data_IF_275622380696
#
_entry.id   IF_275622380696
#
_cell.length_a   1.000
_cell.length_b   1.000
_cell.length_c   1.000
_cell.angle_alpha   90.00
_cell.angle_beta   90.00
_cell.angle_gamma   90.00
#
_symmetry.space_group_name_H-M   'P 1'
#
loop_
_entity.id
_entity.type
_entity.pdbx_description
1 polymer ?
#
# COMPACT_ATOMS: atom_id res chain seq x y z
N UNK A 1 14.45 18.22 9.12
CA UNK A 1 13.72 17.36 8.71
C UNK A 1 14.46 16.11 7.94
N UNK A 2 15.64 16.05 7.48
CA UNK A 2 16.35 14.44 6.99
C UNK A 2 16.60 14.20 7.90
N UNK A 3 17.31 14.16 8.90
CA UNK A 3 17.52 13.31 10.27
C UNK A 3 16.48 12.19 10.44
N UNK A 4 15.50 13.01 10.61
CA UNK A 4 13.53 11.88 11.02
C UNK A 4 13.30 10.78 9.92
N UNK A 5 13.92 11.16 8.67
CA UNK A 5 13.67 10.32 7.53
C UNK A 5 14.90 8.96 7.34
N UNK A 6 15.92 9.59 8.25
CA UNK A 6 17.06 8.79 8.54
C UNK A 6 16.47 7.51 9.51
N UNK A 7 15.84 7.74 10.59
CA UNK A 7 15.75 6.86 11.78
C UNK A 7 14.53 6.17 11.79
N UNK A 8 13.35 6.03 10.36
CA UNK A 8 12.50 5.36 9.77
C UNK A 8 12.42 5.31 8.69
N UNK A 9 13.71 4.60 7.93
CA UNK A 9 14.04 4.69 6.54
C UNK A 9 12.53 3.68 5.74
N UNK A 10 12.16 2.60 6.24
CA UNK A 10 11.26 1.80 6.06
C UNK A 10 9.68 2.23 5.75
N UNK A 11 9.55 3.24 7.11
CA UNK A 11 8.07 4.06 7.10
C UNK A 11 8.08 4.66 6.05
N UNK A 12 8.85 5.50 5.18
CA UNK A 12 9.16 6.63 4.27
C UNK A 12 9.24 5.94 3.46
N UNK A 13 10.23 4.59 3.03
CA UNK A 13 9.73 4.04 1.19
C UNK A 13 8.34 3.48 1.50
N UNK A 14 7.83 3.18 2.19
CA UNK A 14 6.42 2.81 2.05
C UNK A 14 5.35 3.42 1.95
N UNK A 15 5.40 5.12 2.79
CA UNK A 15 4.65 6.04 2.35
C UNK A 15 5.02 6.60 1.00
N UNK A 16 6.06 6.76 0.57
CA UNK A 16 6.23 6.67 -1.01
C UNK A 16 6.09 5.82 -1.87
N UNK A 17 6.09 4.60 -1.76
CA UNK A 17 5.61 3.85 -2.57
C UNK A 17 4.17 3.29 -2.43
N UNK A 18 3.43 3.88 -1.34
CA UNK A 18 1.78 3.67 -1.31
C UNK A 18 1.03 5.00 -2.06
N UNK A 19 2.22 6.19 -1.87
CA UNK A 19 1.81 7.07 -2.98
C UNK A 19 1.71 6.99 -4.49
N UNK A 20 2.98 6.79 -5.11
CA UNK A 20 3.40 6.13 -6.33
C UNK A 20 2.28 5.31 -7.04
N UNK A 21 1.68 4.29 -6.02
CA UNK A 21 0.80 2.83 -6.65
C UNK A 21 -0.61 4.17 -6.12
N UNK A 22 -1.00 5.17 -5.77
CA UNK A 22 -2.24 5.20 -5.97
C UNK A 22 -1.88 6.21 -6.74
N UNK A 23 -1.32 7.22 -7.61
CA UNK A 23 -0.90 8.38 -8.16
C UNK A 23 -1.23 7.39 -9.99
N UNK A 24 -0.67 6.37 -9.87
CA UNK A 24 -0.83 5.48 -10.67
C UNK A 24 -2.04 4.52 -11.25
N UNK A 25 -2.91 3.78 -10.09
CA UNK A 25 -4.04 3.82 -10.29
C UNK A 25 -5.32 4.96 -10.71
N UNK A 26 -4.93 6.03 -10.57
CA UNK A 26 -5.29 7.20 -10.77
C UNK A 26 -5.36 7.46 -11.93
N UNK A 27 -4.28 7.47 -12.78
CA UNK A 27 -3.42 8.32 -13.77
C UNK A 27 -4.13 6.96 -14.78
N UNK A 28 -5.04 5.68 -14.12
CA UNK A 28 -5.10 4.46 -15.91
C UNK A 28 -6.63 4.07 -15.35
N UNK A 29 -7.41 4.80 -15.98
CA UNK A 29 -8.79 4.68 -15.86
C UNK A 29 -9.24 3.29 -16.14
N UNK A 30 -8.64 2.35 -16.89
CA UNK A 30 -8.70 0.93 -17.23
C UNK A 30 -7.59 0.17 -16.83
N UNK A 31 -6.96 0.25 -15.88
CA UNK A 31 -6.11 -0.58 -14.86
C UNK A 31 -6.27 -2.16 -14.80
N UNK A 32 -7.60 -2.66 -14.42
CA UNK A 32 -8.75 -3.85 -14.46
C UNK A 32 -9.81 -3.54 -15.15
N UNK A 33 -9.27 -5.03 -15.56
CA UNK A 33 -10.20 -5.22 -17.60
C UNK A 33 -11.76 -6.61 -16.87
N UNK A 34 -11.25 -6.54 -15.67
CA UNK A 34 -12.18 -8.09 -15.15
C UNK A 34 -12.39 -7.38 -13.36
N UNK A 35 -13.66 -7.83 -12.77
CA UNK A 35 -15.09 -8.61 -13.60
C UNK A 35 -15.77 -7.43 -14.42
N UNK A 36 -16.72 -7.35 -15.72
CA UNK A 36 -16.86 -6.66 -16.43
C UNK A 36 -17.92 -5.99 -16.08
N UNK A 37 -18.99 -6.19 -14.81
CA UNK A 37 -19.66 -5.53 -14.23
C UNK A 37 -19.47 -4.61 -13.79
N UNK A 38 -18.20 -4.85 -12.97
CA UNK A 38 -17.80 -3.72 -12.04
C UNK A 38 -16.44 -3.01 -12.39
N UNK A 39 -16.36 -3.10 -13.51
CA UNK A 39 -15.07 -2.45 -14.17
C UNK A 39 -14.74 -0.90 -13.50
N UNK A 40 -16.03 -0.36 -13.50
CA UNK A 40 -16.17 0.84 -13.02
C UNK A 40 -15.80 1.02 -11.58
N UNK A 41 -16.13 0.31 -10.84
CA UNK A 41 -15.89 0.11 -9.49
C UNK A 41 -14.91 -0.04 -9.30
N UNK A 42 -14.38 -0.89 -9.70
CA UNK A 42 -12.58 -1.19 -8.92
C UNK A 42 -11.68 -0.16 -9.70
N UNK A 43 -11.97 0.44 -10.89
CA UNK A 43 -10.78 1.24 -11.48
C UNK A 43 -11.54 2.81 -10.69
N UNK A 44 -12.35 3.08 -9.92
CA UNK A 44 -12.80 3.94 -9.36
C UNK A 44 -11.58 4.90 -8.69
N UNK A 45 -11.41 6.36 -8.72
CA UNK A 45 -9.97 6.75 -8.35
C UNK A 45 -10.05 6.98 -6.72
N UNK A 46 -11.29 6.73 -5.90
CA UNK A 46 -11.65 6.25 -4.75
C UNK A 46 -10.63 5.77 -4.18
N UNK A 47 -10.14 4.39 -5.33
CA UNK A 47 -9.03 3.44 -4.14
C UNK A 47 -7.71 3.76 -4.50
N UNK A 48 -7.11 4.43 -5.97
CA UNK A 48 -6.01 4.94 -5.29
C UNK A 48 -6.12 6.41 -4.56
N UNK A 49 -7.04 7.39 -4.45
CA UNK A 49 -6.89 8.16 -3.26
C UNK A 49 -6.71 7.29 -1.79
N UNK A 50 -7.08 6.42 -1.55
CA UNK A 50 -7.07 5.61 -0.34
C UNK A 50 -5.57 5.40 -0.24
N UNK A 51 -4.99 4.50 -1.42
CA UNK A 51 -3.22 4.91 -1.38
C UNK A 51 -2.70 5.89 -0.76
N UNK A 52 -2.71 7.35 -1.91
CA UNK A 52 -1.97 8.21 -1.62
C UNK A 52 -2.46 8.54 0.07
N UNK A 53 -3.30 8.55 0.15
CA UNK A 53 -4.24 9.10 1.97
C UNK A 53 -3.57 8.41 3.09
N UNK A 54 -3.25 6.54 3.01
CA UNK A 54 -2.47 5.88 3.92
C UNK A 54 -1.27 6.12 3.76
N UNK A 55 -0.28 6.82 2.05
CA UNK A 55 1.04 6.76 2.46
C UNK A 55 1.23 8.25 2.83
N UNK A 56 0.39 9.63 2.97
CA UNK A 56 0.46 10.86 2.61
C UNK A 56 0.28 10.33 5.04
N UNK A 57 -0.44 9.62 5.35
CA UNK A 57 -0.57 9.47 7.05
C UNK A 57 0.72 8.49 7.25
N UNK A 58 1.14 8.30 6.21
CA UNK A 58 2.87 7.39 6.93
C UNK A 58 3.72 8.21 7.15
N UNK A 59 4.31 9.18 5.84
CA UNK A 59 5.18 10.09 6.08
C UNK A 59 4.70 11.07 7.10
N UNK A 60 3.43 11.79 6.99
CA UNK A 60 3.29 12.77 8.24
C UNK A 60 3.79 12.15 9.65
N UNK A 61 3.28 11.09 9.95
CA UNK A 61 3.71 10.27 11.19
C UNK A 61 5.08 10.06 11.42
N UNK A 62 6.34 9.78 10.14
CA UNK A 62 7.52 10.07 10.04
C UNK A 62 8.14 11.54 10.35
N UNK A 63 6.98 12.29 10.17
CA UNK A 63 7.56 13.74 10.54
C UNK A 63 7.45 14.29 11.58
N UNK A 64 6.16 13.73 12.45
CA UNK A 64 5.52 14.79 13.66
C UNK A 64 6.37 13.83 14.40
N UNK A 65 7.20 12.50 14.28
CA UNK A 65 8.06 12.21 15.10
C UNK A 65 8.26 11.07 16.65
N UNK A 66 7.34 10.02 16.12
CA UNK A 66 7.30 8.83 16.94
C UNK A 66 6.88 8.60 18.05
N UNK A 67 5.90 9.88 18.02
CA UNK A 67 5.24 9.72 19.52
C UNK A 67 3.75 9.11 20.06
N UNK A 68 3.58 7.84 18.95
CA UNK A 68 2.63 6.85 19.22
C UNK A 68 2.83 5.57 18.57
N UNK A 69 3.03 4.73 18.78
CA UNK A 69 2.86 3.09 18.80
C UNK A 69 2.09 2.95 18.61
N UNK A 70 0.51 3.02 18.86
CA UNK A 70 -0.77 3.00 18.74
C UNK A 70 -0.70 3.08 17.30
N UNK A 71 -0.30 4.01 16.88
CA UNK A 71 -1.28 4.93 15.36
C UNK A 71 -0.20 3.99 14.26
N UNK A 72 1.18 4.18 14.93
CA UNK A 72 2.07 2.82 13.59
C UNK A 72 1.41 1.69 13.42
N UNK A 73 1.29 1.04 14.12
CA UNK A 73 0.21 -0.25 14.41
C UNK A 73 -0.58 -0.15 13.28
N UNK A 74 -1.52 1.19 13.38
CA UNK A 74 -2.84 1.20 12.22
C UNK A 74 -2.18 1.47 11.11
N UNK A 75 -1.67 2.30 10.92
CA UNK A 75 -1.12 2.90 9.64
C UNK A 75 -0.54 1.41 9.09
N UNK A 76 0.30 0.76 9.25
CA UNK A 76 0.80 -0.69 8.98
C UNK A 76 0.14 -1.49 8.78
N UNK A 77 -1.18 -1.76 9.41
CA UNK A 77 -1.68 -2.42 9.01
C UNK A 77 -2.68 -2.18 8.27
N UNK A 78 -3.17 -1.15 7.79
CA UNK A 78 -4.09 -0.62 6.96
C UNK A 78 -3.07 -0.65 5.59
N UNK A 79 -1.75 -0.12 5.10
CA UNK A 79 -1.30 -0.46 4.60
C UNK A 79 -1.25 -1.80 3.85
N UNK A 80 -1.02 -2.96 5.28
CA UNK A 80 -0.78 -4.22 4.58
C UNK A 80 -1.97 -4.89 4.17
N UNK A 81 -3.14 -4.70 4.48
CA UNK A 81 -4.53 -4.65 3.97
C UNK A 81 -4.74 -4.35 2.38
N UNK A 82 -4.68 -2.82 2.20
CA UNK A 82 -4.60 -2.30 0.58
C UNK A 82 -3.35 -2.78 -0.22
N UNK A 83 -2.51 -3.27 0.51
CA UNK A 83 -1.66 -3.90 -0.65
C UNK A 83 -1.83 -5.58 -0.87
N UNK A 84 -2.05 -5.98 0.68
CA UNK A 84 -3.13 -7.15 0.15
C UNK A 84 -3.61 -7.08 -0.59
N UNK A 85 -4.67 -6.74 -0.25
CA UNK A 85 -6.03 -6.33 -1.28
C UNK A 85 -6.05 -6.06 -2.88
N UNK A 86 -4.70 -5.27 -3.28
CA UNK A 86 -5.10 -5.17 -4.41
C UNK A 86 -3.87 -6.24 -5.00
N UNK A 87 -2.87 -7.32 -3.98
CA UNK A 87 -2.29 -8.41 -4.78
C UNK A 87 -3.40 -9.54 -5.23
N UNK A 88 -3.83 -9.86 -4.11
CA UNK A 88 -5.24 -10.93 -4.08
C UNK A 88 -5.83 -10.30 -5.14
N UNK A 89 -5.95 -9.28 -5.77
CA UNK A 89 -7.29 -8.50 -6.50
C UNK A 89 -6.74 -8.99 -8.30
N UNK A 90 -5.73 -8.31 -8.19
CA UNK A 90 -4.29 -8.97 -9.58
C UNK A 90 -4.14 -10.51 -9.58
N UNK A 91 -4.58 -11.20 -8.68
CA UNK A 91 -3.97 -12.69 -8.51
C UNK A 91 -5.41 -13.44 -9.20
N UNK A 92 -6.43 -12.96 -8.15
CA UNK A 92 -7.83 -13.76 -9.29
C UNK A 92 -8.01 -12.72 -10.06
N UNK A 93 -7.70 -11.99 -10.75
CA UNK A 93 -7.77 -11.84 -12.15
C UNK A 93 -7.01 -12.80 -13.26
N UNK A 94 -5.66 -12.58 -13.04
CA UNK A 94 -5.01 -13.91 -13.67
C UNK A 94 -5.59 -15.02 -13.47
N UNK A 95 -6.12 -15.69 -12.57
CA UNK A 95 -6.70 -17.09 -12.61
C UNK A 95 -8.21 -17.06 -12.96
N UNK A 96 -8.82 -16.03 -13.01
CA UNK A 96 -10.16 -15.71 -13.75
C UNK A 96 -10.10 -15.67 -15.05
N UNK A 97 -8.81 -14.95 -15.74
CA UNK A 97 -8.92 -14.26 -17.14
C UNK A 97 -7.95 -14.81 -18.04
N UNK A 98 -6.27 -15.44 -17.44
CA UNK A 98 -5.35 -16.03 -17.90
C UNK A 98 -4.32 -14.53 -18.00
N UNK A 99 -4.90 -13.55 -18.09
CA UNK A 99 -4.24 -12.10 -18.39
C UNK A 99 -3.35 -11.80 -17.24
N UNK A 100 -1.92 -11.46 -17.41
CA UNK A 100 -0.56 -11.27 -16.70
C UNK A 100 -1.04 -9.93 -16.21
N UNK A 101 -1.55 -10.19 -14.63
CA UNK A 101 -1.49 -8.46 -14.26
C UNK A 101 0.25 -9.15 -13.20
N UNK A 102 0.58 -7.79 -12.52
CA UNK A 102 1.54 -7.39 -11.94
C UNK A 102 1.85 -8.08 -10.11
N UNK A 103 0.83 -9.20 -9.86
CA UNK A 103 0.62 -9.85 -8.65
C UNK A 103 1.58 -10.14 -8.04
N UNK A 104 2.69 -10.89 -8.82
CA UNK A 104 3.72 -11.48 -8.48
C UNK A 104 4.54 -10.18 -7.74
N UNK A 105 4.95 -8.80 -8.34
CA UNK A 105 5.46 -8.33 -8.14
C UNK A 105 4.95 -7.45 -6.53
N UNK A 106 3.26 -7.43 -6.77
CA UNK A 106 2.92 -7.03 -5.52
C UNK A 106 2.47 -7.54 -4.32
N UNK A 107 3.00 -8.97 -4.85
CA UNK A 107 2.84 -10.11 -3.41
C UNK A 107 4.19 -9.93 -2.77
N UNK A 108 5.34 -9.21 -3.22
CA UNK A 108 6.88 -9.06 -2.50
C UNK A 108 6.55 -7.85 -2.02
N UNK A 109 6.26 -6.79 -2.93
CA UNK A 109 5.88 -5.60 -1.94
C UNK A 109 5.07 -5.86 -0.23
N UNK A 110 3.97 -6.63 -0.72
CA UNK A 110 2.98 -6.93 0.46
C UNK A 110 3.55 -7.97 1.22
N UNK A 111 4.40 -8.38 0.95
CA UNK A 111 5.58 -9.36 1.88
C UNK A 111 6.48 -8.61 2.71
N UNK A 112 7.04 -7.51 1.87
CA UNK A 112 8.12 -6.39 2.76
C UNK A 112 7.11 -5.94 3.87
N UNK A 113 6.20 -5.23 3.06
CA UNK A 113 4.96 -4.26 4.08
C UNK A 113 4.86 -4.99 5.18
N UNK A 114 4.11 -6.32 5.51
CA UNK A 114 4.26 -7.61 6.46
C UNK A 114 5.38 -7.85 6.94
N UNK A 115 6.36 -7.91 7.11
CA UNK A 115 8.20 -7.60 7.38
C UNK A 115 7.91 -6.80 7.86
N UNK A 116 7.99 -5.90 7.80
CA UNK A 116 7.95 -4.37 8.10
C UNK A 116 6.98 -4.04 9.38
N UNK A 117 6.13 -4.76 9.28
CA UNK A 117 4.98 -4.22 9.96
C UNK A 117 5.55 -5.48 11.43
N UNK A 118 5.76 -6.74 11.06
CA UNK A 118 6.21 -7.80 12.23
C UNK A 118 7.09 -6.92 13.12
N UNK A 119 8.37 -6.74 12.38
CA UNK A 119 9.68 -6.01 12.87
C UNK A 119 9.00 -4.84 13.68
N UNK A 120 8.16 -4.12 13.26
CA UNK A 120 7.77 -2.73 14.29
C UNK A 120 7.13 -3.34 15.22
N UNK A 121 6.29 -4.28 15.50
CA UNK A 121 5.50 -5.34 16.63
C UNK A 121 6.31 -5.75 17.69
N UNK A 122 7.86 -6.57 17.17
CA UNK A 122 8.74 -6.90 18.23
C UNK A 122 9.84 -5.83 18.80
N UNK A 123 10.09 -4.90 18.20
CA UNK A 123 10.56 -3.87 18.76
C UNK A 123 10.24 -3.40 19.63
N UNK A 124 9.38 -2.94 20.42
CA UNK A 124 8.62 -2.97 21.42
C UNK A 124 8.16 -3.61 22.70
N UNK A 125 8.33 -5.22 22.59
CA UNK A 125 7.67 -6.18 23.25
C UNK A 125 9.07 -6.37 23.95
#
# INVERSE_FOLDING_TARGET
MINKIRVHPTHTVLGVGMIVIGLWLILNNHFFTWPPNEINFVNDDIWGALFIFDGTTLLVWVFEGDESVKWNRRLLTATAFLMGFLTTYQFVIWVATGLYMSWISNTIITAFVLICARRSDTRHG
#
